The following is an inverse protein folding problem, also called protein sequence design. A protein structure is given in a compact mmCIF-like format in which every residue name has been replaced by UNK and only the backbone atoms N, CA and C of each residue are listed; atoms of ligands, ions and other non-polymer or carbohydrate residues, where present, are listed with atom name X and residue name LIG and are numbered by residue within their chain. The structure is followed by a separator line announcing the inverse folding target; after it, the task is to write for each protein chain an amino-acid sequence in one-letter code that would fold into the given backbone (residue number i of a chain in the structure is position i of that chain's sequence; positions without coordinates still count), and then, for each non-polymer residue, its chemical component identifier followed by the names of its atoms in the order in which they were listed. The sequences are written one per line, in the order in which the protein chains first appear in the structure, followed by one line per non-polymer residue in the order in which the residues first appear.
data_IF_323052300111
#
_entry.id   IF_323052300111
#
_cell.length_a   1.000
_cell.length_b   1.000
_cell.length_c   1.000
_cell.angle_alpha   90.00
_cell.angle_beta   90.00
_cell.angle_gamma   90.00
#
_symmetry.space_group_name_H-M   'P 1'
#
loop_
_entity.id
_entity.type
_entity.pdbx_description
1 polymer ?
#
# COMPACT_ATOMS: atom_id res chain seq x y z
N UNK A 1 -0.81 -9.49 1.78
CA UNK A 1 0.17 -8.39 2.04
C UNK A 1 1.08 -8.96 2.06
N UNK A 2 2.05 -8.25 1.80
CA UNK A 2 3.77 -8.08 2.19
C UNK A 2 4.30 -6.79 2.99
N UNK A 3 5.23 -7.03 3.59
CA UNK A 3 6.00 -6.11 4.16
C UNK A 3 7.49 -6.36 3.51
N UNK A 4 7.39 -5.27 3.30
CA UNK A 4 9.18 -4.93 2.30
C UNK A 4 10.03 -4.27 3.03
N UNK A 5 11.72 -4.67 3.04
CA UNK A 5 12.40 -3.65 3.73
C UNK A 5 13.27 -3.09 2.30
N UNK A 6 13.56 -3.85 1.52
CA UNK A 6 14.21 -3.56 -0.11
C UNK A 6 13.66 -4.39 -0.98
N UNK A 7 13.70 -3.98 -1.85
CA UNK A 7 13.95 -4.72 -3.49
C UNK A 7 15.13 -4.58 -4.52
N UNK A 8 15.57 -5.54 -4.50
CA UNK A 8 17.06 -6.33 -5.22
C UNK A 8 16.25 -6.05 -6.76
N UNK A 9 15.79 -6.59 -7.33
CA UNK A 9 15.10 -6.55 -8.40
C UNK A 9 13.67 -5.60 -8.67
N UNK A 10 13.94 -4.33 -8.72
CA UNK A 10 13.02 -3.85 -9.17
C UNK A 10 11.53 -4.24 -10.29
N UNK A 11 12.43 -4.64 -11.43
CA UNK A 11 11.47 -4.86 -12.56
C UNK A 11 10.65 -6.43 -12.19
N UNK A 12 11.01 -7.18 -11.43
CA UNK A 12 10.44 -8.55 -11.35
C UNK A 12 9.51 -8.32 -10.32
N UNK A 13 9.84 -7.76 -9.47
CA UNK A 13 8.98 -7.51 -8.24
C UNK A 13 7.51 -6.44 -8.63
N UNK A 14 7.95 -5.52 -9.83
CA UNK A 14 6.59 -4.99 -10.71
C UNK A 14 5.77 -5.93 -11.76
N UNK A 15 6.63 -6.94 -12.03
CA UNK A 15 5.85 -7.84 -12.76
C UNK A 15 5.35 -9.13 -12.38
N UNK A 16 5.53 -9.25 -11.15
CA UNK A 16 5.14 -10.49 -10.19
C UNK A 16 3.87 -9.37 -9.54
N UNK A 17 3.86 -8.29 -9.75
CA UNK A 17 2.37 -7.96 -8.89
C UNK A 17 1.69 -7.59 -10.30
N UNK A 18 1.45 -7.09 -11.48
CA UNK A 18 0.83 -6.96 -12.32
C UNK A 18 0.64 -8.54 -12.42
N UNK A 19 1.17 -9.88 -12.44
CA UNK A 19 0.47 -10.96 -12.70
C UNK A 19 0.11 -11.30 -11.54
N UNK A 20 -0.16 -10.96 -10.75
CA UNK A 20 -1.61 -11.18 -9.45
C UNK A 20 -2.81 -10.74 -9.82
N UNK A 21 -3.81 -12.20 -9.80
CA UNK A 21 -5.26 -11.92 -9.79
C UNK A 21 -5.84 -11.35 -8.47
N UNK A 22 -5.05 -11.38 -7.50
CA UNK A 22 -5.75 -10.36 -6.07
C UNK A 22 -5.17 -9.10 -6.14
N UNK A 23 -5.90 -8.48 -5.17
CA UNK A 23 -5.46 -7.12 -4.65
C UNK A 23 -3.68 -7.31 -3.85
N UNK A 24 -3.21 -6.87 -4.28
CA UNK A 24 -1.47 -7.08 -3.14
C UNK A 24 -1.36 -5.57 -2.38
N UNK A 25 -1.52 -6.02 -1.18
CA UNK A 25 -1.57 -4.96 -0.38
C UNK A 25 0.02 -4.77 0.05
N UNK A 26 0.62 -3.87 0.08
CA UNK A 26 2.38 -3.41 0.14
C UNK A 26 2.85 -2.68 1.21
N UNK A 27 3.29 -2.89 2.44
CA UNK A 27 4.00 -2.07 3.77
C UNK A 27 5.10 -2.13 3.01
N UNK A 28 5.86 -0.87 3.26
CA UNK A 28 7.46 -0.44 3.10
C UNK A 28 7.73 -0.23 4.67
N UNK A 29 8.84 -0.70 4.81
CA UNK A 29 9.80 -0.20 6.09
C UNK A 29 10.90 0.77 5.64
N UNK A 30 11.12 0.93 6.98
CA UNK A 30 12.00 2.47 6.90
C UNK A 30 11.84 3.85 5.93
N UNK A 31 10.40 4.20 5.82
CA UNK A 31 9.94 4.99 5.18
C UNK A 31 10.92 6.66 5.72
N UNK A 32 11.08 6.69 6.95
CA UNK A 32 11.99 7.89 7.64
C UNK A 32 13.01 8.02 7.09
N UNK A 33 13.84 9.23 6.62
CA UNK A 33 15.27 9.48 6.27
C UNK A 33 15.96 8.98 6.83
N UNK A 34 16.00 8.37 8.62
CA UNK A 34 17.05 7.49 9.46
C UNK A 34 16.10 6.13 8.84
N UNK A 35 15.40 5.72 8.60
CA UNK A 35 14.96 4.53 8.43
C UNK A 35 15.65 3.77 6.76
N UNK A 36 15.78 4.71 6.24
CA UNK A 36 15.88 4.60 4.69
C UNK A 36 17.49 4.71 4.64
N UNK A 37 18.06 5.19 5.31
CA UNK A 37 19.68 4.81 5.83
C UNK A 37 19.83 3.83 6.41
N UNK A 38 19.15 3.30 7.32
CA UNK A 38 19.58 2.12 7.70
C UNK A 38 19.50 1.02 6.56
N UNK A 39 18.24 1.28 6.19
CA UNK A 39 17.98 -0.29 5.34
C UNK A 39 18.18 -0.21 3.78
N UNK A 40 18.71 0.86 3.59
CA UNK A 40 20.29 0.94 2.49
C UNK A 40 21.46 0.43 2.82
N UNK A 41 21.69 0.84 4.69
CA UNK A 41 23.36 0.33 5.01
C UNK A 41 22.93 -1.63 5.34
N UNK A 42 22.09 -2.09 5.35
CA UNK A 42 21.50 -3.19 5.42
C UNK A 42 21.65 -4.03 4.78
N UNK A 43 20.76 -3.52 3.44
CA UNK A 43 20.11 -4.29 2.47
C UNK A 43 20.84 -4.28 0.91
N UNK A 44 21.52 -3.48 0.51
CA UNK A 44 22.12 -3.25 -0.50
C UNK A 44 21.43 -3.02 -1.88
N UNK A 45 20.38 -3.25 -1.76
CA UNK A 45 18.86 -2.97 -2.33
C UNK A 45 18.77 -1.53 -3.05
N UNK A 46 18.01 -1.20 -3.62
CA UNK A 46 17.02 0.13 -3.93
C UNK A 46 17.37 1.14 -3.25
N UNK A 47 17.96 1.78 -2.96
CA UNK A 47 17.83 2.53 -1.73
C UNK A 47 16.99 3.87 -2.51
N UNK A 48 15.95 3.33 -3.24
CA UNK A 48 15.10 4.43 -3.57
C UNK A 48 13.94 5.34 -2.89
N UNK A 49 13.74 6.55 -2.69
CA UNK A 49 13.31 7.76 -2.20
C UNK A 49 11.73 6.84 -2.08
N UNK A 50 11.10 6.95 -0.93
CA UNK A 50 10.03 6.19 -0.50
C UNK A 50 8.82 7.05 -2.08
N UNK A 51 8.99 7.88 -1.74
CA UNK A 51 8.26 8.38 -3.52
C UNK A 51 7.97 7.11 -4.72
N UNK A 52 10.01 6.67 -4.86
CA UNK A 52 10.00 5.73 -5.89
C UNK A 52 9.50 4.38 -5.87
N UNK A 53 9.37 4.33 -4.28
CA UNK A 53 8.51 2.24 -4.09
C UNK A 53 7.03 2.98 -4.46
N UNK A 54 6.82 4.36 -3.86
CA UNK A 54 5.38 3.97 -4.15
C UNK A 54 4.53 4.70 -4.96
N UNK A 55 5.84 5.36 -6.53
CA UNK A 55 5.06 5.43 -8.04
C UNK A 55 5.32 4.39 -8.48
N UNK A 56 6.42 3.03 -7.94
CA UNK A 56 6.49 1.78 -8.81
C UNK A 56 5.49 1.03 -8.54
N UNK A 57 4.75 0.74 -7.55
CA UNK A 57 3.53 0.06 -6.62
C UNK A 57 2.21 0.31 -6.92
N UNK A 58 2.41 1.73 -7.25
CA UNK A 58 1.00 2.09 -8.23
C UNK A 58 1.04 2.17 -9.46
N UNK A 59 2.35 1.65 -10.25
CA UNK A 59 2.32 1.75 -11.82
C UNK A 59 1.85 -0.15 -12.02
N UNK A 60 2.40 -0.96 -11.08
CA UNK A 60 2.12 -2.10 -11.00
C UNK A 60 0.81 -2.51 -10.65
N UNK A 61 -0.06 -1.74 -10.29
CA UNK A 61 -1.44 -2.23 -9.53
C UNK A 61 -1.50 -2.65 -8.16
N UNK A 62 -0.75 -2.17 -7.49
CA UNK A 62 -0.12 -2.66 -5.75
C UNK A 62 -0.97 -1.41 -5.48
N UNK A 63 -1.79 -1.97 -4.20
CA UNK A 63 -2.39 -0.78 -3.27
C UNK A 63 -0.99 -0.78 -1.92
N UNK A 64 -0.40 0.44 -1.88
CA UNK A 64 0.08 1.11 -1.03
C UNK A 64 -0.02 1.39 0.84
N UNK A 65 -0.20 0.69 1.86
CA UNK A 65 -0.42 0.74 3.11
C UNK A 65 0.98 1.39 3.84
N UNK A 66 0.17 2.53 4.87
CA UNK A 66 1.26 3.26 5.57
C UNK A 66 2.04 2.74 6.72
N UNK A 67 0.99 1.82 7.10
CA UNK A 67 1.53 0.90 8.27
C UNK A 67 0.94 -0.41 8.14
N UNK A 68 1.45 -1.62 9.36
CA UNK A 68 0.54 -2.88 9.36
C UNK A 68 -0.94 -2.89 9.58
N UNK A 69 -1.32 -1.85 10.51
CA UNK A 69 -2.78 -1.29 11.00
C UNK A 69 -3.41 -1.00 9.59
N UNK A 70 -3.24 -0.06 8.60
CA UNK A 70 -3.96 -0.11 7.66
C UNK A 70 -3.52 -1.36 6.28
N UNK A 71 -2.45 -2.10 6.74
CA UNK A 71 -2.49 -3.22 5.88
C UNK A 71 -3.73 -4.18 6.22
N UNK A 72 -4.12 -4.86 7.89
CA UNK A 72 -5.00 -5.33 7.61
C UNK A 72 -6.61 -4.84 7.51
N UNK A 73 -6.67 -3.41 8.04
CA UNK A 73 -7.59 -2.91 7.77
C UNK A 73 -8.13 -2.98 6.26
N UNK A 74 -6.87 -3.16 5.42
CA UNK A 74 -7.46 -3.28 3.49
C UNK A 74 -7.32 -4.52 3.56
N UNK A 75 -6.64 -5.21 4.16
CA UNK A 75 -6.93 -6.94 3.52
C UNK A 75 -8.23 -7.34 4.21
N UNK A 76 -8.82 -6.91 5.09
CA UNK A 76 -10.69 -7.01 5.75
C UNK A 76 -11.24 -6.22 4.16
N UNK A 77 -11.25 -5.16 3.94
CA UNK A 77 -12.02 -4.79 3.54
C UNK A 77 -12.05 -5.41 2.05
N UNK A 78 -11.03 -5.49 1.90
CA UNK A 78 -10.62 -6.37 -0.11
C UNK A 78 -11.10 -7.73 -0.03
N UNK A 79 -11.07 -8.24 1.26
CA UNK A 79 -11.16 -9.97 1.70
C UNK A 79 -12.53 -9.83 1.50
N UNK A 80 -13.77 -9.00 2.01
CA UNK A 80 -14.72 -9.33 2.11
C UNK A 80 -16.09 -8.56 1.42
N UNK A 81 -15.65 -7.53 -0.04
CA UNK A 81 -16.31 -7.17 -0.80
C UNK A 81 -15.17 -7.69 -1.98
N UNK A 82 -16.31 -7.74 -3.07
CA UNK A 82 -15.83 -7.15 -4.32
C UNK A 82 -15.84 -5.66 -5.01
N UNK A 83 -15.41 -4.91 -5.91
CA UNK A 83 -14.43 -3.79 -6.48
C UNK A 83 -15.68 -2.80 -6.52
N UNK A 84 -15.97 -1.82 -6.00
CA UNK A 84 -17.34 -1.10 -6.25
C UNK A 84 -17.27 -0.51 -7.99
N UNK A 85 -18.27 -0.83 -8.45
CA UNK A 85 -18.66 -0.74 -9.76
C UNK A 85 -18.70 0.44 -10.83
N UNK A 86 -18.67 1.86 -9.63
CA UNK A 86 -18.57 2.94 -9.82
C UNK A 86 -18.72 3.52 -8.48
N UNK A 87 -18.61 4.97 -9.00
CA UNK A 87 -18.77 6.39 -8.07
C UNK A 87 -19.77 6.46 -7.27
N UNK A 88 -20.86 5.74 -7.32
CA UNK A 88 -21.56 6.07 -6.49
C UNK A 88 -22.01 5.49 -4.61
N UNK A 89 -21.13 5.99 -4.24
CA UNK A 89 -20.59 5.39 -2.71
C UNK A 89 -21.39 6.41 -1.83
N UNK A 90 -22.56 5.58 -1.01
CA UNK A 90 -23.39 6.20 0.02
C UNK A 90 -22.57 5.91 1.42
N UNK A 91 -22.84 6.74 2.24
CA UNK A 91 -22.18 6.75 3.57
C UNK A 91 -23.34 7.13 4.41
N UNK A 92 -23.82 6.23 5.52
CA UNK A 92 -24.75 6.14 6.38
C UNK A 92 -24.28 5.87 7.85
N UNK A 93 -24.74 6.64 8.70
CA UNK A 93 -24.12 6.64 10.04
C UNK A 93 -25.17 7.69 11.15
N UNK A 94 -25.37 7.19 12.10
CA UNK A 94 -25.84 7.51 12.99
C UNK A 94 -25.94 9.01 14.08
N UNK A 95 -24.98 9.29 13.67
CA UNK A 95 -24.33 10.23 14.55
C UNK A 95 -23.37 11.04 13.75
N UNK A 96 -23.70 12.73 13.51
CA UNK A 96 -22.26 13.45 12.97
C UNK A 96 -21.50 13.75 13.08
N UNK A 97 -20.56 13.33 14.21
CA UNK A 97 -19.61 13.69 14.10
C UNK A 97 -18.22 12.91 13.80
N UNK A 98 -18.72 11.10 13.74
CA UNK A 98 -17.92 9.95 12.85
C UNK A 98 -17.75 10.23 11.59
N UNK A 99 -18.08 10.98 10.83
CA UNK A 99 -17.92 11.52 9.51
C UNK A 99 -16.57 12.52 9.08
N UNK A 100 -16.50 13.61 10.47
CA UNK A 100 -15.32 14.60 10.07
C UNK A 100 -13.84 14.03 9.94
N UNK A 101 -14.02 12.82 10.39
CA UNK A 101 -12.74 11.97 10.27
C UNK A 101 -12.57 10.81 8.87
N UNK A 102 -13.45 11.02 7.70
CA UNK A 102 -12.84 10.19 7.10
C UNK A 102 -11.71 10.66 5.84
N UNK A 103 -10.75 9.53 5.78
CA UNK A 103 -10.03 9.92 4.47
C UNK A 103 -10.87 9.27 3.33
N UNK A 104 -10.21 9.86 2.12
CA UNK A 104 -10.93 10.30 0.65
C UNK A 104 -10.40 8.55 0.38
N UNK A 105 -11.87 8.01 0.17
CA UNK A 105 -11.55 6.53 -0.25
C UNK A 105 -11.04 6.47 -1.67
N UNK A 106 -10.33 5.59 -2.22
CA UNK A 106 -9.50 5.37 -3.80
C UNK A 106 -10.89 5.36 -4.74
#
# INVERSE_FOLDING_TARGET
GLYIEGVKDGRAFMNSIKACNKPVLVVKAGRSKAGARATASHTGSMAGSDKIYDAAIKQAGGIRCRDIIELFDMARAVSGQPPAQGNRIGIITNGGGAWHSSYRCL
#
